data_IF_724214244534
#
_entry.id   IF_724214244534
#
_cell.length_a   1.000
_cell.length_b   1.000
_cell.length_c   1.000
_cell.angle_alpha   90.00
_cell.angle_beta   90.00
_cell.angle_gamma   90.00
#
_symmetry.space_group_name_H-M   'P 1'
#
loop_
_entity.id
_entity.type
_entity.pdbx_description
1 polymer ?
#
# COMPACT_ATOMS: atom_id res chain seq x y z
N UNK A 1 13.30 16.85 -29.87
CA UNK A 1 13.69 17.94 -30.21
C UNK A 1 12.05 18.74 -30.22
N UNK A 2 11.78 19.61 -29.37
CA UNK A 2 10.78 20.68 -29.23
C UNK A 2 11.11 22.20 -28.87
N UNK A 3 11.06 22.93 -30.19
CA UNK A 3 11.39 24.32 -30.24
C UNK A 3 13.24 25.02 -29.82
N UNK A 4 13.72 23.59 -30.58
CA UNK A 4 15.56 24.42 -29.98
C UNK A 4 16.22 24.31 -28.86
N UNK A 5 15.52 24.06 -27.56
CA UNK A 5 16.59 23.90 -26.08
C UNK A 5 16.22 22.73 -26.37
N UNK A 6 17.62 22.53 -25.91
CA UNK A 6 18.20 21.15 -25.36
C UNK A 6 17.10 20.42 -24.09
N UNK A 7 15.93 19.38 -24.35
CA UNK A 7 15.69 19.19 -23.53
C UNK A 7 16.55 17.82 -23.24
N UNK A 8 16.34 17.29 -21.82
CA UNK A 8 17.18 16.30 -21.34
C UNK A 8 16.01 15.44 -21.80
N UNK A 9 16.68 13.88 -22.36
CA UNK A 9 16.35 12.52 -22.71
C UNK A 9 15.46 11.79 -21.30
N UNK A 10 15.64 12.41 -20.15
CA UNK A 10 14.85 11.63 -19.31
C UNK A 10 13.40 12.70 -18.83
N UNK A 11 13.27 13.46 -19.69
CA UNK A 11 12.09 14.20 -19.65
C UNK A 11 10.86 13.54 -20.75
N UNK A 12 9.93 12.87 -20.12
CA UNK A 12 8.95 12.17 -21.06
C UNK A 12 8.04 13.08 -21.75
N UNK A 13 8.35 13.53 -23.39
CA UNK A 13 7.54 14.30 -24.27
C UNK A 13 6.06 13.89 -24.00
N UNK A 14 5.58 12.91 -23.77
CA UNK A 14 4.20 12.88 -23.54
C UNK A 14 3.80 13.33 -21.85
N UNK A 15 2.74 13.51 -21.54
CA UNK A 15 2.19 12.90 -20.18
C UNK A 15 1.89 11.18 -19.61
N UNK A 16 2.20 10.84 -18.47
CA UNK A 16 2.49 9.79 -18.22
C UNK A 16 0.91 8.99 -17.82
N UNK A 17 0.27 10.33 -17.92
CA UNK A 17 -1.67 10.20 -18.17
C UNK A 17 -2.45 10.49 -18.54
N UNK A 18 -3.03 9.57 -19.40
CA UNK A 18 -3.56 8.46 -18.84
C UNK A 18 -2.59 7.11 -18.97
N UNK A 19 -2.40 6.46 -18.16
CA UNK A 19 -1.58 5.12 -18.22
C UNK A 19 -2.07 4.30 -19.74
N UNK A 20 -1.24 3.98 -20.40
CA UNK A 20 -1.55 3.08 -21.78
C UNK A 20 -2.12 1.66 -21.56
N UNK A 21 -3.05 0.98 -21.84
CA UNK A 21 -3.48 -0.50 -21.67
C UNK A 21 -2.25 -1.34 -21.41
N UNK A 22 -1.25 -1.32 -21.72
CA UNK A 22 -0.25 -2.21 -21.58
C UNK A 22 0.39 -1.79 -20.06
N UNK A 23 0.52 -0.61 -19.84
CA UNK A 23 1.19 -0.24 -18.72
C UNK A 23 0.02 -0.84 -17.33
N UNK A 24 -0.74 -0.86 -18.05
CA UNK A 24 -2.51 -1.55 -16.78
C UNK A 24 -1.93 -2.98 -16.49
N UNK A 25 -1.62 -3.96 -17.30
CA UNK A 25 -1.68 -5.17 -17.34
C UNK A 25 -0.55 -5.98 -16.39
N UNK A 26 0.82 -5.25 -15.99
CA UNK A 26 1.33 -5.56 -14.87
C UNK A 26 0.85 -5.42 -13.59
N UNK A 27 -0.01 -4.19 -13.29
CA UNK A 27 -0.76 -4.29 -11.84
C UNK A 27 -2.21 -4.84 -11.38
N UNK A 28 -2.71 -5.08 -12.63
CA UNK A 28 -4.05 -5.98 -12.51
C UNK A 28 -3.51 -7.45 -12.49
N UNK A 29 -2.08 -7.82 -12.60
CA UNK A 29 -1.13 -9.04 -12.47
C UNK A 29 -0.96 -9.36 -11.59
N UNK A 30 -0.40 -8.66 -11.04
CA UNK A 30 0.07 -8.00 -9.53
C UNK A 30 -1.15 -8.26 -8.43
N UNK A 31 -1.99 -7.31 -8.92
CA UNK A 31 -3.67 -7.48 -8.03
C UNK A 31 -4.17 -8.87 -7.90
N UNK A 32 -3.98 -9.30 -8.27
CA UNK A 32 -4.56 -10.70 -8.56
C UNK A 32 -3.46 -11.77 -7.97
N UNK A 33 -2.80 -11.51 -6.91
CA UNK A 33 -1.86 -12.47 -6.18
C UNK A 33 -2.02 -11.60 -4.54
N UNK A 34 -2.92 -10.51 -4.49
CA UNK A 34 -3.18 -9.83 -3.21
C UNK A 34 -2.73 -10.85 -2.72
N UNK A 35 -1.97 -10.55 -1.04
CA UNK A 35 -1.46 -10.75 -0.03
C UNK A 35 -0.79 -12.25 -0.18
N UNK A 36 -0.49 -12.81 -1.16
CA UNK A 36 -0.16 -14.14 -1.83
C UNK A 36 -1.03 -14.93 -1.50
N UNK A 37 -3.00 -15.01 -1.17
CA UNK A 37 -4.11 -15.55 -0.49
C UNK A 37 -4.15 -16.57 -1.77
N UNK A 38 -4.13 -16.00 -3.07
CA UNK A 38 -3.81 -17.29 -4.31
C UNK A 38 -2.65 -17.91 -3.54
N UNK A 39 -1.75 -17.89 -3.64
CA UNK A 39 -0.83 -18.71 -3.41
C UNK A 39 -1.03 -19.44 -2.13
N UNK A 40 -1.19 -18.93 -1.57
CA UNK A 40 -1.65 -20.37 0.17
C UNK A 40 -2.58 -20.87 -0.20
N UNK A 41 -3.74 -20.18 -0.95
CA UNK A 41 -5.16 -21.47 -1.26
C UNK A 41 -4.27 -22.45 -2.23
N UNK A 42 -3.40 -22.07 -3.15
CA UNK A 42 -3.09 -23.06 -4.19
C UNK A 42 -2.39 -24.21 -3.44
N UNK A 43 -1.24 -23.79 -2.31
CA UNK A 43 -0.59 -24.72 -1.37
C UNK A 43 -1.12 -25.61 -0.81
N UNK A 44 -2.52 -24.69 0.13
CA UNK A 44 -3.39 -25.47 0.86
C UNK A 44 -4.18 -26.82 0.13
N UNK A 45 -5.01 -26.17 -0.62
CA UNK A 45 -5.72 -26.75 -1.59
C UNK A 45 -5.54 -28.01 -2.55
N UNK A 46 -4.12 -28.02 -2.68
CA UNK A 46 -3.74 -28.96 -3.83
C UNK A 46 -2.23 -30.02 -3.74
N UNK A 47 -1.35 -29.42 -3.01
CA UNK A 47 -0.02 -30.22 -2.48
C UNK A 47 0.56 -29.89 -3.63
N UNK A 48 0.17 -28.82 -4.77
CA UNK A 48 0.91 -28.52 -5.83
C UNK A 48 1.82 -27.69 -5.95
N UNK A 49 3.29 -27.85 -6.21
CA UNK A 49 3.99 -27.42 -6.63
C UNK A 49 3.54 -25.67 -7.04
N UNK A 50 3.90 -24.77 -6.26
CA UNK A 50 3.87 -23.30 -6.01
C UNK A 50 4.23 -22.99 -8.14
N UNK A 51 3.26 -23.09 -8.74
CA UNK A 51 3.18 -22.20 -10.08
C UNK A 51 3.98 -21.32 -9.91
N UNK A 52 5.25 -21.41 -10.68
CA UNK A 52 6.43 -20.53 -10.33
C UNK A 52 5.46 -19.36 -10.94
N UNK A 53 5.17 -18.38 -10.75
CA UNK A 53 4.44 -17.14 -11.25
C UNK A 53 5.24 -16.70 -12.10
N UNK A 54 5.38 -16.66 -13.33
CA UNK A 54 6.57 -15.95 -14.45
C UNK A 54 6.34 -14.59 -13.92
N UNK A 55 5.93 -13.89 -13.06
CA UNK A 55 5.70 -12.67 -12.48
C UNK A 55 7.23 -12.15 -12.04
N UNK A 56 7.76 -11.29 -12.50
CA UNK A 56 8.72 -10.51 -11.75
C UNK A 56 8.81 -10.87 -10.32
N UNK A 57 9.37 -11.56 -9.52
CA UNK A 57 9.36 -11.80 -7.66
C UNK A 57 9.15 -10.85 -7.52
N UNK A 58 10.27 -9.65 -7.16
CA UNK A 58 10.70 -8.64 -6.63
C UNK A 58 9.18 -7.74 -7.01
N UNK A 59 9.05 -7.32 -8.06
CA UNK A 59 7.65 -6.57 -8.28
C UNK A 59 6.29 -7.14 -7.28
N UNK A 60 6.06 -8.33 -7.32
CA UNK A 60 5.44 -8.67 -6.74
C UNK A 60 5.39 -8.49 -5.31
N UNK A 61 6.27 -8.63 -4.57
CA UNK A 61 6.96 -8.77 -3.66
C UNK A 61 6.57 -6.97 -2.83
N UNK A 62 7.15 -5.97 -3.68
CA UNK A 62 6.88 -4.92 -3.54
C UNK A 62 5.64 -4.47 -3.49
N UNK A 63 4.70 -4.73 -4.30
CA UNK A 63 3.18 -4.47 -4.61
C UNK A 63 2.48 -4.93 -2.81
N UNK A 64 2.77 -6.49 -2.56
CA UNK A 64 1.92 -7.03 -1.31
C UNK A 64 3.00 -6.09 -0.40
N UNK A 65 4.42 -5.76 -0.35
CA UNK A 65 4.53 -4.91 0.41
C UNK A 65 4.16 -3.92 1.22
N UNK A 66 3.47 -2.97 0.05
CA UNK A 66 3.02 -1.70 -0.37
C UNK A 66 1.76 -1.81 0.29
N UNK A 67 0.80 -2.69 -0.44
CA UNK A 67 -0.57 -3.16 0.05
C UNK A 67 -0.17 -3.85 1.93
N UNK A 68 0.41 -4.40 2.29
CA UNK A 68 0.75 -4.52 4.01
C UNK A 68 0.98 -3.09 4.39
N UNK A 69 1.59 -2.46 3.99
CA UNK A 69 1.95 -1.18 4.95
C UNK A 69 0.58 -0.44 4.95
N UNK A 70 -0.45 -0.31 4.08
CA UNK A 70 -1.15 0.23 4.32
C UNK A 70 -2.64 -0.39 4.77
N UNK A 71 -2.44 -1.88 4.98
CA UNK A 71 -3.61 -2.57 5.96
C UNK A 71 -3.12 -2.08 7.41
N UNK A 72 -2.08 -1.42 7.57
CA UNK A 72 -1.74 -1.07 9.04
C UNK A 72 -1.91 -0.01 9.21
N UNK A 73 -2.81 0.91 7.89
CA UNK A 73 -3.24 2.32 8.64
C UNK A 73 -4.17 2.36 9.21
N UNK A 74 -5.38 1.33 8.34
CA UNK A 74 -6.70 0.88 8.57
C UNK A 74 -7.00 0.95 10.20
N UNK A 75 -6.48 0.22 11.08
CA UNK A 75 -6.89 0.18 12.39
C UNK A 75 -6.69 1.40 13.02
N UNK A 76 -4.96 2.03 12.72
CA UNK A 76 -4.78 3.56 13.53
C UNK A 76 -5.50 4.44 13.03
N UNK A 77 -6.27 4.39 11.66
CA UNK A 77 -7.11 5.47 11.90
C UNK A 77 -8.61 5.44 12.09
N UNK A 78 -8.79 3.64 12.41
CA UNK A 78 -9.96 3.41 13.17
C UNK A 78 -9.80 3.69 14.80
N UNK A 79 -8.63 3.79 15.21
CA UNK A 79 -8.61 4.15 17.13
C UNK A 79 -8.40 5.47 17.14
N UNK A 80 -8.48 6.40 15.97
CA UNK A 80 -8.30 7.76 16.26
C UNK A 80 -9.74 8.30 16.30
N UNK A 81 -9.55 8.83 17.66
CA UNK A 81 -11.04 9.30 18.62
C UNK A 81 -11.21 10.70 18.03
N UNK A 82 -10.08 11.13 17.27
CA UNK A 82 -10.62 12.62 16.98
C UNK A 82 -10.73 12.54 14.62
N UNK A 83 -11.12 11.07 14.14
CA UNK A 83 -11.25 10.99 13.06
C UNK A 83 -12.69 11.70 12.72
N UNK A 84 -12.23 11.48 11.23
CA UNK A 84 -13.30 11.89 11.03
C UNK A 84 -14.28 10.90 10.45
N UNK A 85 -15.86 10.98 10.00
CA UNK A 85 -16.82 9.91 9.84
C UNK A 85 -16.53 8.65 9.25
N UNK A 86 -17.07 7.50 10.40
CA UNK A 86 -16.63 6.17 9.39
C UNK A 86 -16.39 5.98 8.07
N UNK A 87 -17.31 6.74 7.07
CA UNK A 87 -17.57 6.25 5.88
C UNK A 87 -16.72 7.02 5.05
N UNK A 88 -15.84 8.40 5.71
CA UNK A 88 -14.79 8.92 5.00
C UNK A 88 -13.65 8.43 5.30
N UNK A 89 -13.47 7.80 6.56
CA UNK A 89 -12.27 6.87 7.14
C UNK A 89 -12.08 5.79 6.06
N UNK A 90 -13.37 5.35 6.12
CA UNK A 90 -13.09 3.84 5.08
C UNK A 90 -12.94 3.97 3.81
N UNK A 91 -13.59 5.13 2.82
CA UNK A 91 -13.31 5.77 1.82
C UNK A 91 -11.41 6.46 1.66
N UNK A 92 -11.26 6.90 2.33
CA UNK A 92 -9.95 7.49 2.68
C UNK A 92 -9.12 6.31 2.34
N UNK A 93 -9.19 4.97 3.03
CA UNK A 93 -8.11 4.05 3.59
C UNK A 93 -8.24 3.32 2.19
N UNK A 94 -9.59 3.14 1.67
CA UNK A 94 -9.99 2.03 0.37
C UNK A 94 -9.14 3.12 -0.89
N UNK A 95 -8.90 4.72 -0.84
CA UNK A 95 -8.00 5.20 -1.55
C UNK A 95 -6.50 5.35 -1.11
N UNK A 96 -6.54 4.57 -0.14
CA UNK A 96 -4.77 5.01 0.01
C UNK A 96 -4.09 3.54 -0.54
N UNK A 97 -4.74 2.79 -0.37
CA UNK A 97 -4.62 1.21 -1.08
C UNK A 97 -4.08 1.56 -2.32
N UNK A 98 -4.47 2.10 -3.37
CA UNK A 98 -3.93 2.58 -4.19
C UNK A 98 -2.61 3.64 -4.78
N UNK A 99 -3.04 4.69 -3.56
CA UNK A 99 -2.38 5.70 -3.81
C UNK A 99 -2.22 6.70 -2.56
N UNK A 100 -1.72 6.15 -1.55
CA UNK A 100 -1.21 6.04 -0.32
C UNK A 100 -1.07 7.40 0.21
N UNK A 101 -0.27 8.37 -0.61
CA UNK A 101 0.31 9.77 -0.25
C UNK A 101 -0.98 10.82 -1.09
N UNK A 102 -1.66 10.35 -2.13
CA UNK A 102 -2.77 11.79 -2.50
C UNK A 102 -4.16 11.34 -1.44
N UNK A 103 -4.30 10.17 -0.72
CA UNK A 103 -5.35 10.66 0.12
C UNK A 103 -4.98 10.72 1.67
N UNK A 104 -3.78 10.00 1.91
CA UNK A 104 -4.00 10.14 3.39
C UNK A 104 -3.67 11.66 3.98
N UNK A 105 -2.52 12.79 3.33
CA UNK A 105 -2.49 14.07 3.27
C UNK A 105 -3.84 14.54 3.09
N UNK A 106 -4.34 14.97 2.44
CA UNK A 106 -5.83 15.83 2.75
C UNK A 106 -6.72 14.87 3.49
N UNK A 107 -6.66 13.71 3.82
CA UNK A 107 -7.81 13.42 4.75
C UNK A 107 -6.89 13.92 6.02
N UNK A 108 -5.07 13.81 6.67
CA UNK A 108 -4.85 14.37 7.50
C UNK A 108 -5.21 16.05 7.91
N UNK A 109 -5.31 16.35 6.75
CA UNK A 109 -5.38 18.04 6.67
C UNK A 109 -7.16 18.04 7.02
N UNK A 110 -8.10 17.59 6.29
CA UNK A 110 -9.52 17.59 6.44
C UNK A 110 -9.97 17.12 8.07
N UNK A 111 -9.14 16.13 9.03
CA UNK A 111 -9.04 16.04 10.26
C UNK A 111 -8.73 16.93 11.15
N UNK A 112 -7.66 17.51 10.68
CA UNK A 112 -7.21 18.68 11.63
C UNK A 112 -8.12 20.43 11.55
N UNK A 113 -8.79 20.39 10.07
CA UNK A 113 -10.07 21.21 10.03
C UNK A 113 -11.26 20.52 10.77
N UNK A 114 -11.49 19.47 11.18
CA UNK A 114 -12.39 19.09 11.71
C UNK A 114 -12.65 19.21 12.91
N UNK A 115 -11.34 19.36 13.75
CA UNK A 115 -10.97 19.27 15.01
C UNK A 115 -11.12 20.77 15.22
N UNK A 116 -10.41 21.70 14.79
CA UNK A 116 -10.90 23.10 14.93
C UNK A 116 -12.01 23.77 14.79
N UNK A 117 -12.92 23.12 14.46
CA UNK A 117 -14.39 23.74 14.33
C UNK A 117 -15.35 23.00 15.12
N UNK A 118 -14.46 22.00 15.97
CA UNK A 118 -15.45 21.43 17.19
C UNK A 118 -14.79 21.49 18.17
N UNK A 119 -14.40 22.70 18.79
CA UNK A 119 -12.96 22.22 19.78
C UNK A 119 -13.96 23.34 21.28
N UNK A 120 -15.21 23.00 20.81
CA UNK A 120 -16.23 23.45 21.86
C UNK A 120 -16.89 22.33 22.75
N UNK A 121 -16.05 21.84 23.76
CA UNK A 121 -16.52 20.55 24.82
C UNK A 121 -16.51 19.26 24.44
N UNK A 122 -15.30 18.70 25.59
CA UNK A 122 -16.13 17.06 26.12
C UNK A 122 -15.14 16.24 26.79
N UNK A 123 -15.23 16.49 27.83
CA UNK A 123 -14.62 15.42 28.60
C UNK A 123 -13.67 13.95 28.69
N UNK A 124 -12.57 14.03 28.64
CA UNK A 124 -12.14 12.81 28.29
C UNK A 124 -12.26 11.41 29.48
N UNK A 125 -12.59 10.31 28.35
CA UNK A 125 -13.14 8.74 28.94
C UNK A 125 -12.07 8.42 28.69
N UNK A 126 -11.05 7.75 28.99
CA UNK A 126 -9.81 6.80 28.97
C UNK A 126 -10.18 5.88 27.73
N UNK A 127 -10.94 5.28 26.84
CA UNK A 127 -10.37 4.13 26.38
C UNK A 127 -8.98 3.56 27.17
N UNK A 128 -9.64 2.36 27.10
CA UNK A 128 -8.21 1.55 27.56
C UNK A 128 -7.49 0.88 26.47
N UNK A 129 -6.97 1.43 25.68
CA UNK A 129 -6.76 0.77 24.07
C UNK A 129 -5.25 -0.17 24.27
N UNK A 130 -4.95 -0.46 25.45
CA UNK A 130 -3.70 -1.44 25.66
C UNK A 130 -3.97 -2.49 25.35
N UNK A 131 -5.03 -3.39 24.88
CA UNK A 131 -5.04 -4.78 24.50
C UNK A 131 -5.58 -3.86 22.54
N UNK A 132 -5.89 -3.46 21.88
CA UNK A 132 -6.21 -3.17 20.79
C UNK A 132 -4.66 -2.21 20.14
N UNK A 133 -3.91 -1.68 21.04
CA UNK A 133 -2.38 -1.13 20.71
C UNK A 133 -1.47 -2.60 20.82
N UNK A 134 -1.65 -3.22 21.57
CA UNK A 134 -1.01 -4.61 21.87
C UNK A 134 -1.18 -5.69 20.43
N UNK A 135 -2.60 -6.15 20.08
CA UNK A 135 -3.29 -6.49 18.88
C UNK A 135 -2.14 -5.60 17.39
N UNK A 136 -2.75 -4.77 17.05
CA UNK A 136 -2.21 -3.95 16.74
C UNK A 136 -0.58 -4.22 15.85
N UNK A 137 0.03 -3.41 17.39
CA UNK A 137 1.43 -3.90 17.90
C UNK A 137 2.06 -5.32 17.31
N UNK A 138 1.41 -6.30 17.67
CA UNK A 138 1.96 -7.72 16.80
C UNK A 138 1.20 -8.02 15.29
N UNK A 139 -0.10 -7.80 15.04
CA UNK A 139 -0.59 -7.83 13.53
C UNK A 139 0.61 -7.09 12.64
N UNK A 140 0.62 -6.08 12.73
CA UNK A 140 1.73 -5.13 12.31
C UNK A 140 3.38 -5.75 12.14
N UNK A 141 3.69 -6.07 13.13
CA UNK A 141 4.89 -6.70 13.24
C UNK A 141 4.62 -8.27 12.51
N UNK A 142 3.57 -8.86 12.29
CA UNK A 142 3.78 -10.08 11.94
C UNK A 142 3.45 -9.70 10.09
N UNK A 143 2.70 -8.91 9.70
CA UNK A 143 2.24 -8.54 8.52
C UNK A 143 3.58 -8.00 7.96
N UNK A 144 4.02 -7.27 8.15
CA UNK A 144 5.19 -6.24 7.72
C UNK A 144 6.18 -7.09 7.97
N UNK A 145 6.28 -7.40 8.85
CA UNK A 145 7.98 -8.28 9.48
C UNK A 145 7.79 -9.22 8.24
N UNK A 146 6.34 -10.23 7.89
CA UNK A 146 6.88 -11.29 7.12
C UNK A 146 7.08 -10.40 5.40
N UNK A 147 6.18 -10.06 5.23
CA UNK A 147 6.31 -9.19 4.02
C UNK A 147 7.82 -8.64 3.70
N UNK A 148 8.52 -7.80 4.66
CA UNK A 148 9.83 -7.15 4.38
C UNK A 148 10.29 -8.27 4.50
N UNK A 149 10.61 -9.62 5.14
CA UNK A 149 11.50 -10.65 5.09
C UNK A 149 11.24 -11.11 3.20
N UNK A 150 10.38 -11.49 3.13
CA UNK A 150 10.08 -12.20 1.62
C UNK A 150 10.71 -10.82 0.36
N UNK A 151 10.54 -9.50 0.74
CA UNK A 151 11.16 -8.44 0.00
C UNK A 151 12.48 -8.96 0.00
N UNK A 152 12.75 -9.00 1.49
CA UNK A 152 14.39 -8.91 1.36
C UNK A 152 15.14 -10.18 1.15
N UNK A 153 14.38 -11.59 1.21
CA UNK A 153 15.07 -12.77 0.24
C UNK A 153 14.53 -12.87 -0.71
N UNK A 154 13.93 -11.94 -1.22
CA UNK A 154 13.98 -11.75 -3.24
C UNK A 154 14.47 -10.53 -3.80
N UNK A 155 15.10 -9.58 -2.96
CA UNK A 155 16.08 -9.03 -2.95
C UNK A 155 17.87 -9.65 -3.02
N UNK A 156 17.79 -10.49 -1.83
CA UNK A 156 18.92 -11.06 -2.08
C UNK A 156 19.27 -12.04 -3.00
N UNK A 157 18.16 -12.85 -3.47
CA UNK A 157 18.83 -13.57 -4.26
C UNK A 157 18.42 -12.98 -6.12
N UNK A 158 17.83 -11.72 -6.31
CA UNK A 158 17.41 -11.07 -7.31
C UNK A 158 18.13 -10.74 -7.62
N UNK A 159 19.72 -10.03 -7.47
CA UNK A 159 20.18 -9.02 -7.59
C UNK A 159 19.96 -8.09 -8.96
N UNK A 160 19.47 -9.04 -9.95
CA UNK A 160 19.33 -8.38 -11.41
C UNK A 160 18.23 -8.16 -11.65
N UNK A 161 17.34 -8.46 -10.90
CA UNK A 161 15.60 -7.90 -11.33
C UNK A 161 15.86 -6.24 -11.20
N UNK A 162 16.23 -5.37 -9.99
CA UNK A 162 16.33 -4.05 -9.85
C UNK A 162 16.39 -3.37 -11.37
N UNK A 163 17.25 -3.79 -12.31
CA UNK A 163 17.44 -2.98 -13.47
C UNK A 163 15.68 -2.93 -13.97
N UNK A 164 15.17 -4.14 -14.31
CA UNK A 164 13.95 -4.68 -14.92
C UNK A 164 12.74 -3.70 -14.32
N UNK A 165 12.69 -3.79 -13.06
CA UNK A 165 12.02 -2.76 -12.11
C UNK A 165 11.76 -1.60 -12.84
N UNK A 166 13.25 -0.62 -13.20
CA UNK A 166 12.85 0.79 -13.05
C UNK A 166 13.13 0.73 -14.39
N UNK A 167 13.40 -0.26 -15.52
CA UNK A 167 13.58 -0.09 -16.88
C UNK A 167 12.69 0.48 -17.46
#
# INVERSE_FOLDING_TARGET
>A
EVNGLPVPSFIPMTPGWPPSDPDLVPVIEDSVHFFYISDFLNNFSSGAETAESSLPQLRLAFFNFAEAWVFTFLPLLLADKKRLPLPVVIGTWFGALGLTNAFLAPYLTARQLFMNDNDDSDDERPIDSKPLKAIFGVITLLVVGYAGFETLSVTLSSPGEWSDLFS
#
